data_IF_318539014336
#
_entry.id   IF_318539014336
#
_cell.length_a   1.000
_cell.length_b   1.000
_cell.length_c   1.000
_cell.angle_alpha   90.00
_cell.angle_beta   90.00
_cell.angle_gamma   90.00
#
_symmetry.space_group_name_H-M   'P 1'
#
loop_
_entity.id
_entity.type
_entity.pdbx_description
1 polymer ?
#
# COMPACT_ATOMS: atom_id res chain seq x y z
N UNK A 1 10.13 15.91 20.03
CA UNK A 1 10.94 15.07 18.73
C UNK A 1 11.18 16.10 17.94
N UNK A 2 12.71 16.28 17.30
CA UNK A 2 13.01 16.92 16.17
C UNK A 2 12.61 16.89 15.19
N UNK A 3 11.73 17.30 14.14
CA UNK A 3 11.45 17.28 12.70
C UNK A 3 13.07 16.66 11.98
N UNK A 4 14.13 16.82 12.59
CA UNK A 4 15.47 15.96 11.59
C UNK A 4 15.36 14.37 12.33
N UNK A 5 14.95 14.03 13.19
CA UNK A 5 14.80 12.68 14.02
C UNK A 5 13.62 12.17 13.17
N UNK A 6 12.44 12.51 13.20
CA UNK A 6 11.40 12.25 12.42
C UNK A 6 11.03 11.79 11.28
N UNK A 7 12.35 12.67 10.72
CA UNK A 7 12.50 12.47 8.67
C UNK A 7 13.33 11.26 8.95
N UNK A 8 14.18 10.85 9.66
CA UNK A 8 15.16 9.66 9.83
C UNK A 8 14.50 8.68 9.88
N UNK A 9 13.61 8.56 11.18
CA UNK A 9 12.87 7.27 11.19
C UNK A 9 11.77 7.14 10.60
N UNK A 10 11.06 8.15 9.90
CA UNK A 10 10.01 7.81 8.46
C UNK A 10 11.01 7.71 7.62
N UNK A 11 11.96 7.77 7.18
CA UNK A 11 13.30 7.43 5.83
C UNK A 11 13.46 5.61 6.04
N UNK A 12 13.68 5.33 7.49
CA UNK A 12 14.04 4.35 7.84
C UNK A 12 12.79 3.41 7.94
N UNK A 13 12.13 3.69 8.55
CA UNK A 13 10.32 2.91 8.36
C UNK A 13 9.74 2.72 7.02
N UNK A 14 9.91 3.57 6.12
CA UNK A 14 9.65 3.34 4.90
C UNK A 14 10.88 1.81 4.14
N UNK A 15 11.47 2.62 4.30
CA UNK A 15 13.30 1.30 3.75
C UNK A 15 12.85 0.43 4.00
N UNK A 16 12.47 0.03 5.30
CA UNK A 16 11.89 -1.93 5.88
C UNK A 16 10.73 -2.38 5.25
N UNK A 17 9.84 -1.34 4.99
CA UNK A 17 8.62 -1.35 4.41
C UNK A 17 8.53 -2.42 3.08
N UNK A 18 7.37 -3.55 2.98
CA UNK A 18 7.78 -4.58 2.09
C UNK A 18 7.49 -3.67 0.69
N UNK A 19 8.15 -4.95 -0.20
CA UNK A 19 8.20 -4.02 -1.57
C UNK A 19 7.08 -3.84 -2.36
N UNK A 20 5.92 -4.90 -2.05
CA UNK A 20 4.92 -5.10 -2.41
C UNK A 20 3.67 -3.57 -2.66
N UNK A 21 3.86 -3.39 -1.26
CA UNK A 21 2.59 -1.65 -0.62
C UNK A 21 3.48 -0.91 -1.07
N UNK A 22 5.26 -0.53 -1.24
CA UNK A 22 5.75 0.04 -2.24
C UNK A 22 4.99 0.53 -3.51
N UNK A 23 5.14 -0.82 -4.32
CA UNK A 23 4.69 -0.64 -5.37
C UNK A 23 3.03 -0.97 -5.60
N UNK A 24 2.36 -1.13 -4.84
CA UNK A 24 1.07 -0.70 -5.28
C UNK A 24 0.67 0.69 -4.56
N UNK A 25 1.32 1.21 -4.20
CA UNK A 25 1.04 3.09 -3.38
C UNK A 25 1.84 3.67 -4.77
N UNK A 26 2.62 3.36 -4.90
CA UNK A 26 2.80 4.12 -6.21
C UNK A 26 1.98 3.71 -7.70
N UNK A 27 1.65 2.82 -7.77
CA UNK A 27 0.89 2.37 -8.80
C UNK A 27 -0.63 3.24 -8.73
N UNK A 28 -1.25 3.32 -7.57
CA UNK A 28 -2.26 4.12 -6.81
C UNK A 28 -2.19 5.99 -7.44
N UNK A 29 -0.80 6.29 -6.29
CA UNK A 29 -0.62 7.50 -6.77
C UNK A 29 -0.51 8.02 -8.39
N UNK A 30 0.10 6.97 -9.28
CA UNK A 30 0.28 7.47 -10.71
C UNK A 30 -1.33 7.21 -11.17
N UNK A 31 -1.74 6.74 -10.73
CA UNK A 31 -3.26 6.56 -11.79
C UNK A 31 -4.43 7.40 -11.21
N UNK A 32 -4.17 7.79 -9.63
CA UNK A 32 -5.29 8.72 -9.59
C UNK A 32 -4.87 10.07 -9.06
N UNK A 33 -3.40 9.94 -9.49
CA UNK A 33 -2.90 11.60 -9.01
C UNK A 33 -2.99 11.80 -7.71
N UNK A 34 -2.40 13.70 -7.61
CA UNK A 34 -2.14 13.67 -6.57
C UNK A 34 -3.31 14.17 -5.42
N UNK A 35 -4.52 13.64 -5.69
CA UNK A 35 -6.15 14.10 -5.11
C UNK A 35 -6.29 12.80 -4.36
N UNK A 36 -5.64 11.76 -4.35
CA UNK A 36 -5.66 10.41 -3.62
C UNK A 36 -5.54 10.54 -2.28
N UNK A 37 -6.40 10.69 -1.30
CA UNK A 37 -6.25 10.58 0.07
C UNK A 37 -6.27 9.14 0.65
N UNK A 38 -5.99 9.38 2.06
CA UNK A 38 -5.33 8.57 2.28
C UNK A 38 -6.53 7.03 2.35
N UNK A 39 -8.01 7.59 3.14
CA UNK A 39 -9.17 6.58 2.87
C UNK A 39 -8.89 5.71 1.29
N UNK A 40 -9.48 7.00 0.63
CA UNK A 40 -9.33 6.52 -0.71
C UNK A 40 -8.25 5.40 -1.08
N UNK A 41 -6.92 5.55 -1.07
CA UNK A 41 -5.89 4.69 -1.00
C UNK A 41 -5.91 3.01 -0.28
N UNK A 42 -6.29 3.47 0.84
CA UNK A 42 -6.47 1.88 1.73
C UNK A 42 -7.96 1.47 0.94
N UNK A 43 -8.59 1.68 0.53
CA UNK A 43 -9.98 1.28 0.17
C UNK A 43 -9.72 0.30 -0.96
N UNK A 44 -8.93 1.06 -2.04
CA UNK A 44 -7.89 0.42 -3.07
C UNK A 44 -7.50 -0.35 -3.19
N UNK A 45 -6.38 -0.37 -2.26
CA UNK A 45 -5.57 -1.72 -1.59
C UNK A 45 -6.79 -2.70 -1.21
N UNK A 46 -7.53 -2.29 -0.15
CA UNK A 46 -8.50 -3.76 0.10
C UNK A 46 -9.41 -4.19 -1.15
N UNK A 47 -9.99 -3.31 -2.13
CA UNK A 47 -10.73 -3.89 -3.01
C UNK A 47 -9.64 -4.79 -4.06
N UNK A 48 -7.80 -4.57 -3.95
CA UNK A 48 -7.18 -5.08 -5.06
C UNK A 48 -6.92 -6.41 -4.21
N UNK A 49 -7.12 -6.94 -3.02
CA UNK A 49 -6.94 -8.01 -2.34
C UNK A 49 -8.01 -8.70 -1.70
N UNK A 50 -9.32 -7.80 -1.68
CA UNK A 50 -10.54 -8.32 -1.49
C UNK A 50 -11.08 -9.49 -2.63
N UNK A 51 -11.68 -10.70 -2.28
CA UNK A 51 -12.09 -11.57 -3.16
C UNK A 51 -12.96 -10.91 -3.75
N UNK A 52 -12.53 -11.22 -5.09
CA UNK A 52 -13.80 -10.36 -6.27
C UNK A 52 -13.83 -11.59 -7.44
N UNK A 53 -15.16 -11.33 -8.67
CA UNK A 53 -15.60 -12.23 -9.03
C UNK A 53 -14.68 -12.94 -10.15
N UNK A 54 -13.99 -11.94 -10.66
CA UNK A 54 -12.52 -12.13 -11.57
C UNK A 54 -11.98 -12.85 -10.61
N UNK A 55 -11.16 -13.20 -9.94
CA UNK A 55 -10.72 -14.07 -8.61
C UNK A 55 -11.28 -15.65 -8.45
N UNK A 56 -12.46 -15.18 -8.46
CA UNK A 56 -13.34 -16.92 -8.73
C UNK A 56 -12.85 -17.12 -9.77
N UNK A 57 -13.46 -16.41 -11.03
CA UNK A 57 -13.22 -17.60 -12.72
C UNK A 57 -11.55 -17.78 -12.68
N UNK A 58 -10.32 -16.81 -12.10
CA UNK A 58 -9.48 -17.16 -12.17
C UNK A 58 -8.60 -18.54 -10.95
N UNK A 59 -9.49 -18.83 -10.30
CA UNK A 59 -9.44 -19.80 -9.07
C UNK A 59 -9.51 -21.23 -9.32
N UNK A 60 -10.42 -21.42 -10.70
CA UNK A 60 -10.43 -22.80 -10.74
C UNK A 60 -8.85 -23.66 -11.19
N UNK A 61 -8.54 -22.91 -11.28
CA UNK A 61 -7.15 -23.18 -11.13
C UNK A 61 -5.64 -23.87 -10.78
N UNK A 62 -5.84 -23.21 -9.36
CA UNK A 62 -5.24 -24.06 -7.88
C UNK A 62 -4.27 -22.48 -7.06
N UNK A 63 -5.43 -21.65 -6.97
CA UNK A 63 -4.76 -20.90 -6.42
C UNK A 63 -5.05 -20.22 -4.36
N UNK A 64 -4.50 -21.41 -4.15
CA UNK A 64 -4.62 -21.31 -2.62
C UNK A 64 -3.64 -20.13 -2.11
N UNK A 65 -2.42 -20.08 -2.85
CA UNK A 65 -0.97 -19.41 -2.52
C UNK A 65 -1.63 -17.89 -2.82
N UNK A 66 -2.33 -17.48 -3.61
CA UNK A 66 -3.14 -15.99 -3.36
C UNK A 66 -3.74 -15.46 -2.61
N UNK A 67 -4.94 -16.70 -2.20
CA UNK A 67 -6.04 -16.12 -1.07
C UNK A 67 -5.24 -15.85 0.26
N UNK A 68 -3.82 -16.85 0.51
CA UNK A 68 -2.86 -16.67 1.92
C UNK A 68 -2.57 -15.44 1.78
N UNK A 69 -1.78 -15.13 0.17
CA UNK A 69 -0.93 -13.69 0.11
C UNK A 69 -1.91 -12.84 0.76
N UNK A 70 -3.04 -12.95 0.06
CA UNK A 70 -4.20 -11.67 0.19
C UNK A 70 -4.67 -11.34 1.26
N UNK A 71 -4.90 -12.27 1.75
CA UNK A 71 -5.05 -12.41 3.45
C UNK A 71 -4.17 -11.61 4.35
N UNK A 72 -2.88 -12.00 3.74
CA UNK A 72 -1.74 -11.35 4.57
C UNK A 72 -1.13 -10.49 4.51
N UNK A 73 -1.60 -9.89 3.46
CA UNK A 73 -0.98 -8.31 2.69
C UNK A 73 -2.43 -7.45 3.53
N UNK A 74 -3.63 -7.85 3.56
CA UNK A 74 -4.84 -7.25 4.47
C UNK A 74 -4.04 -7.10 5.56
N UNK A 75 -3.96 -8.31 6.14
CA UNK A 75 -3.42 -8.39 7.71
C UNK A 75 -2.13 -7.53 7.93
N UNK A 76 -1.56 -7.00 7.12
CA UNK A 76 -0.01 -6.21 7.32
C UNK A 76 -0.59 -4.95 6.69
N UNK A 77 -1.68 -4.56 6.29
CA UNK A 77 -2.24 -3.12 5.93
C UNK A 77 -3.04 -2.81 7.13
N UNK A 78 -3.87 -3.08 7.35
CA UNK A 78 -4.68 -3.39 8.92
C UNK A 78 -3.74 -3.01 10.21
N UNK A 79 -2.48 -3.85 10.62
CA UNK A 79 -2.42 -3.49 11.73
C UNK A 79 -1.16 -2.41 11.42
N UNK A 80 -1.13 -1.71 10.25
CA UNK A 80 -0.08 -0.53 9.81
C UNK A 80 -0.59 0.30 8.99
N UNK A 81 -2.17 1.12 9.26
CA UNK A 81 -2.80 1.83 8.56
C UNK A 81 -1.54 3.40 8.36
N UNK A 82 -1.36 3.43 9.87
CA UNK A 82 -0.43 4.76 9.94
C UNK A 82 0.91 4.57 8.89
N UNK A 83 1.69 3.64 8.74
CA UNK A 83 2.55 3.63 7.95
C UNK A 83 1.82 3.78 6.48
N UNK A 84 1.10 3.12 6.05
CA UNK A 84 0.34 3.54 4.92
C UNK A 84 0.08 4.51 4.22
N UNK A 85 -0.47 5.52 5.43
CA UNK A 85 -0.69 6.69 5.40
C UNK A 85 0.98 7.79 5.45
N UNK A 86 1.72 7.62 6.10
CA UNK A 86 2.73 8.19 5.83
C UNK A 86 3.41 7.92 4.27
N UNK A 87 3.43 6.50 4.22
CA UNK A 87 3.90 6.20 2.92
C UNK A 87 3.50 6.70 1.37
N UNK A 88 2.08 7.24 1.50
CA UNK A 88 1.47 7.76 0.61
C UNK A 88 1.65 9.14 0.88
N UNK A 89 2.14 9.82 1.51
CA UNK A 89 2.55 11.28 1.96
C UNK A 89 3.90 11.41 1.85
N UNK A 90 4.53 10.61 1.56
CA UNK A 90 5.88 10.57 1.07
C UNK A 90 5.93 10.26 -0.29
N UNK A 91 5.32 9.22 -0.81
CA UNK A 91 5.14 8.64 -2.51
C UNK A 91 4.82 10.28 -2.79
N UNK A 92 3.79 10.85 -2.46
CA UNK A 92 2.85 12.12 -3.41
C UNK A 92 4.47 13.44 -3.06
N UNK A 93 5.13 13.18 -2.07
CA UNK A 93 6.29 14.76 -1.93
C UNK A 93 7.27 14.29 -2.90
N UNK A 94 7.60 12.80 -2.94
CA UNK A 94 8.56 12.42 -3.64
C UNK A 94 7.97 12.78 -5.49
N UNK A 95 7.18 12.74 -5.57
CA UNK A 95 6.21 12.74 -7.26
C UNK A 95 6.24 13.84 -7.43
N UNK A 96 6.63 15.04 -6.74
CA UNK A 96 6.52 16.23 -6.58
C UNK A 96 8.13 17.30 -6.73
N UNK A 97 9.28 16.48 -6.72
CA UNK A 97 10.80 16.73 -6.86
C UNK A 97 11.40 15.86 -8.11
N UNK A 98 10.71 14.92 -9.16
CA UNK A 98 10.94 14.29 -10.52
C UNK A 98 10.64 15.36 -12.20
#
# INVERSE_FOLDING_TARGET
MNNQEFATMTKKVIKYAPDWLKKDLRNIVNKEGDKVRVSHAISLLYNQYSFNLGHIFASMDKNYDWAQTAHNHLNYIDNNIDLVALMLKEIKNNSLED
#
